data_IF_257003384659
#
_entry.id   IF_257003384659
#
_cell.length_a   1.000
_cell.length_b   1.000
_cell.length_c   1.000
_cell.angle_alpha   90.00
_cell.angle_beta   90.00
_cell.angle_gamma   90.00
#
_symmetry.space_group_name_H-M   'P 1'
#
loop_
_entity.id
_entity.type
_entity.pdbx_description
1 polymer ?
#
# COMPACT_ATOMS: atom_id res chain seq x y z
N UNK A 1 -4.93 12.75 -29.34
CA UNK A 1 -4.55 12.63 -30.87
C UNK A 1 -5.70 11.50 -31.59
N UNK A 2 -7.24 11.97 -32.52
CA UNK A 2 -8.04 11.34 -32.89
C UNK A 2 -7.67 9.23 -33.90
N UNK A 3 -8.47 8.51 -33.35
CA UNK A 3 -8.67 7.91 -34.56
C UNK A 3 -9.82 7.07 -34.33
N UNK A 4 -10.88 7.59 -34.71
CA UNK A 4 -12.24 6.58 -34.24
C UNK A 4 -12.86 6.98 -35.98
N UNK A 5 -13.16 5.38 -36.58
CA UNK A 5 -13.22 5.72 -38.22
C UNK A 5 -14.35 5.95 -38.29
N UNK A 6 -14.98 6.46 -39.51
CA UNK A 6 -16.66 6.92 -40.17
C UNK A 6 -17.47 5.64 -39.90
N UNK A 7 -17.44 4.59 -40.08
CA UNK A 7 -18.10 3.57 -39.58
C UNK A 7 -18.94 3.74 -38.65
N UNK A 8 -18.06 3.89 -36.89
CA UNK A 8 -18.70 3.98 -35.77
C UNK A 8 -19.66 4.65 -35.79
N UNK A 9 -19.67 6.30 -36.42
CA UNK A 9 -20.72 7.44 -36.52
C UNK A 9 -22.09 6.88 -37.07
N UNK A 10 -21.68 6.15 -37.96
CA UNK A 10 -22.41 5.72 -38.52
C UNK A 10 -24.07 4.96 -38.15
N UNK A 11 -23.22 3.34 -37.47
CA UNK A 11 -24.08 2.71 -36.73
C UNK A 11 -24.23 3.47 -35.33
N UNK A 12 -23.84 4.55 -34.69
CA UNK A 12 -24.54 4.99 -33.51
C UNK A 12 -25.60 6.12 -33.67
N UNK A 13 -25.14 6.80 -35.01
CA UNK A 13 -26.65 7.30 -35.38
C UNK A 13 -27.67 6.71 -35.97
N UNK A 14 -27.75 5.36 -36.05
CA UNK A 14 -28.57 4.48 -36.66
C UNK A 14 -29.11 4.06 -35.51
N UNK A 15 -28.53 3.51 -34.55
CA UNK A 15 -28.94 3.33 -33.45
C UNK A 15 -29.70 3.92 -32.60
N UNK A 16 -28.98 5.10 -32.25
CA UNK A 16 -29.92 6.68 -31.72
C UNK A 16 -31.40 6.49 -32.50
N UNK A 17 -31.11 6.99 -33.83
CA UNK A 17 -32.80 7.35 -34.34
C UNK A 17 -33.58 5.86 -33.91
N UNK A 18 -33.37 4.90 -33.87
CA UNK A 18 -34.13 3.62 -33.67
C UNK A 18 -34.58 4.14 -32.39
N UNK A 19 -33.56 4.18 -31.22
CA UNK A 19 -34.39 3.69 -29.93
C UNK A 19 -34.88 5.47 -29.86
N UNK A 20 -34.97 6.63 -30.32
CA UNK A 20 -35.80 7.42 -30.45
C UNK A 20 -36.92 7.41 -30.89
N UNK A 21 -37.39 6.84 -31.42
CA UNK A 21 -38.39 6.51 -32.12
C UNK A 21 -39.41 5.43 -31.67
N UNK A 22 -38.36 4.24 -31.09
CA UNK A 22 -38.89 3.09 -30.50
C UNK A 22 -39.74 3.94 -29.60
N UNK A 23 -39.17 4.83 -28.41
CA UNK A 23 -39.55 5.35 -27.25
C UNK A 23 -40.20 6.67 -27.19
N UNK A 24 -40.93 7.29 -28.28
CA UNK A 24 -41.51 8.49 -28.99
C UNK A 24 -42.87 8.00 -28.18
N UNK A 25 -43.59 6.55 -28.39
CA UNK A 25 -45.00 6.79 -27.94
C UNK A 25 -45.62 6.49 -26.89
N UNK A 26 -44.61 5.94 -26.06
CA UNK A 26 -44.80 5.89 -24.62
C UNK A 26 -44.45 6.88 -23.41
N UNK A 27 -43.35 7.75 -24.14
CA UNK A 27 -43.32 9.21 -23.25
C UNK A 27 -44.26 10.23 -22.84
N UNK A 28 -45.76 10.05 -23.96
CA UNK A 28 -46.33 11.11 -24.12
C UNK A 28 -47.92 10.40 -23.74
N UNK A 29 -47.92 9.49 -23.02
CA UNK A 29 -48.94 8.80 -22.41
C UNK A 29 -48.87 8.22 -20.89
N UNK A 30 -47.92 9.38 -20.37
CA UNK A 30 -48.32 8.67 -18.69
C UNK A 30 -49.34 9.60 -17.99
N UNK A 31 -50.33 9.39 -17.61
CA UNK A 31 -50.78 10.37 -16.81
C UNK A 31 -50.55 10.11 -15.19
N UNK A 32 -49.54 11.43 -14.89
CA UNK A 32 -49.15 11.29 -13.58
C UNK A 32 -49.60 11.30 -12.16
N UNK A 33 -51.56 11.14 -12.45
CA UNK A 33 -52.32 11.67 -11.69
C UNK A 33 -52.33 9.54 -10.70
N UNK A 34 -52.32 8.62 -11.14
CA UNK A 34 -52.54 7.64 -10.64
C UNK A 34 -51.35 7.09 -9.39
N UNK A 35 -49.93 7.82 -9.57
CA UNK A 35 -48.79 7.17 -9.06
C UNK A 35 -48.72 8.59 -7.57
N UNK A 36 -49.72 9.37 -7.48
CA UNK A 36 -49.78 10.60 -6.06
C UNK A 36 -50.57 9.79 -5.31
N UNK A 37 -51.78 8.83 -5.77
CA UNK A 37 -52.49 8.05 -4.73
C UNK A 37 -51.65 7.22 -4.32
N UNK A 38 -50.56 6.24 -4.55
CA UNK A 38 -50.29 5.73 -3.79
C UNK A 38 -49.27 5.49 -2.58
N UNK A 39 -49.04 6.98 -2.71
CA UNK A 39 -47.74 6.97 -1.25
C UNK A 39 -48.19 7.85 -0.16
N UNK A 40 -49.56 8.62 -0.75
CA UNK A 40 -50.61 9.25 0.33
C UNK A 40 -49.66 10.57 0.72
N UNK A 41 -49.11 11.18 -0.19
CA UNK A 41 -48.25 12.47 0.33
C UNK A 41 -49.05 13.73 -0.10
N UNK A 42 -49.82 14.11 0.65
CA UNK A 42 -50.26 15.62 0.84
C UNK A 42 -49.24 16.72 0.17
N UNK A 43 -49.37 17.54 -0.92
CA UNK A 43 -48.39 18.38 -0.94
C UNK A 43 -48.22 19.52 -0.28
N UNK A 44 -47.63 20.00 1.01
CA UNK A 44 -47.53 21.06 1.29
C UNK A 44 -46.52 21.80 0.45
N UNK A 45 -46.80 22.65 -0.24
CA UNK A 45 -46.20 24.04 -0.73
C UNK A 45 -44.54 23.71 -1.01
N UNK A 46 -44.32 23.97 -2.76
CA UNK A 46 -43.10 23.81 -3.87
C UNK A 46 -41.92 24.67 -2.91
N UNK A 47 -40.72 24.67 -2.77
CA UNK A 47 -39.81 24.35 -4.50
C UNK A 47 -38.35 23.80 -4.17
N UNK A 48 -38.07 23.21 -5.41
CA UNK A 48 -36.59 23.92 -5.32
C UNK A 48 -36.34 23.30 -7.16
N UNK A 49 -36.27 24.06 -7.74
CA UNK A 49 -35.51 23.70 -9.26
C UNK A 49 -34.50 24.12 -9.34
N UNK A 50 -33.69 23.46 -10.44
CA UNK A 50 -32.16 23.65 -10.62
C UNK A 50 -32.20 24.68 -11.67
N UNK A 51 -31.39 25.83 -11.75
CA UNK A 51 -31.18 26.68 -12.81
C UNK A 51 -29.84 25.91 -12.99
N UNK A 52 -30.00 25.62 -14.86
CA UNK A 52 -28.88 25.25 -15.56
C UNK A 52 -28.66 26.78 -16.57
N UNK A 53 -27.65 27.20 -16.19
CA UNK A 53 -27.18 27.95 -17.36
C UNK A 53 -26.81 27.26 -18.62
N UNK A 54 -27.38 27.65 -19.94
CA UNK A 54 -26.75 27.02 -21.66
C UNK A 54 -26.44 28.37 -22.38
N UNK A 55 -25.11 28.71 -22.95
CA UNK A 55 -24.91 29.46 -23.87
C UNK A 55 -25.59 29.19 -24.58
N UNK A 56 -26.06 30.18 -25.65
CA UNK A 56 -26.84 30.07 -26.61
C UNK A 56 -26.28 30.93 -28.20
N UNK A 57 -25.54 30.48 -29.11
CA UNK A 57 -25.04 30.95 -30.07
C UNK A 57 -25.83 32.31 -30.25
N UNK A 58 -25.73 33.01 -30.82
CA UNK A 58 -26.39 34.29 -31.71
C UNK A 58 -26.13 34.09 -33.26
N UNK A 59 -27.24 33.39 -34.25
CA UNK A 59 -26.86 33.77 -35.79
C UNK A 59 -26.77 34.90 -36.32
N UNK A 60 -25.02 34.80 -36.52
CA UNK A 60 -24.82 36.03 -37.46
C UNK A 60 -25.56 36.38 -39.23
N UNK A 61 -26.13 37.70 -38.73
CA UNK A 61 -26.86 38.61 -39.83
C UNK A 61 -26.03 39.02 -40.76
N UNK A 62 -25.45 39.17 -41.97
CA UNK A 62 -24.39 39.87 -42.75
C UNK A 62 -23.98 41.25 -42.47
N UNK A 63 -23.08 41.67 -42.31
CA UNK A 63 -21.97 42.93 -42.31
C UNK A 63 -22.77 43.85 -42.60
N UNK A 64 -23.04 44.97 -42.33
CA UNK A 64 -22.25 46.36 -42.94
C UNK A 64 -21.83 47.07 -40.99
N UNK A 65 -21.28 48.03 -40.99
CA UNK A 65 -19.94 48.72 -40.79
C UNK A 65 -19.74 49.18 -39.37
N UNK A 66 -18.90 49.14 -38.44
CA UNK A 66 -18.21 50.08 -37.62
C UNK A 66 -18.53 48.37 -35.97
N UNK A 67 -17.99 49.31 -35.03
CA UNK A 67 -17.30 48.27 -33.97
C UNK A 67 -18.47 48.27 -32.60
N UNK A 68 -18.83 47.30 -32.42
CA UNK A 68 -19.35 46.79 -31.28
C UNK A 68 -19.09 45.05 -30.74
N UNK A 69 -19.32 45.19 -29.40
CA UNK A 69 -18.51 44.14 -28.21
C UNK A 69 -19.29 42.78 -28.37
N UNK A 70 -18.22 41.64 -27.99
CA UNK A 70 -19.45 40.43 -28.51
C UNK A 70 -20.29 40.05 -26.88
N UNK A 71 -21.96 40.69 -27.04
CA UNK A 71 -22.82 40.10 -26.12
C UNK A 71 -23.08 38.66 -26.40
N UNK A 72 -22.57 37.76 -25.21
CA UNK A 72 -23.17 36.58 -25.09
C UNK A 72 -24.42 36.61 -24.24
N UNK A 73 -25.54 36.10 -24.67
CA UNK A 73 -26.66 36.31 -23.74
C UNK A 73 -26.89 34.67 -23.08
N UNK A 74 -26.74 34.70 -21.64
CA UNK A 74 -26.83 33.31 -21.06
C UNK A 74 -28.58 32.94 -20.53
N UNK A 75 -28.92 31.88 -21.17
CA UNK A 75 -30.49 31.44 -21.08
C UNK A 75 -30.10 30.52 -19.61
N UNK A 76 -31.21 30.98 -18.73
CA UNK A 76 -31.33 30.02 -17.82
C UNK A 76 -32.39 28.98 -17.73
N UNK A 77 -32.48 28.00 -17.64
CA UNK A 77 -33.94 26.52 -17.96
C UNK A 77 -33.59 26.26 -16.39
N UNK A 78 -35.03 26.36 -15.91
CA UNK A 78 -35.57 25.88 -14.21
C UNK A 78 -35.54 24.42 -15.14
N UNK A 79 -34.74 23.50 -14.69
CA UNK A 79 -34.98 21.81 -14.49
C UNK A 79 -35.68 21.56 -13.17
N UNK A 80 -36.80 20.83 -13.39
CA UNK A 80 -37.45 20.24 -12.04
C UNK A 80 -36.40 19.02 -11.87
N UNK A 81 -35.86 18.97 -10.83
CA UNK A 81 -34.78 17.59 -9.49
C UNK A 81 -35.58 16.66 -10.26
N UNK A 82 -36.84 16.22 -10.29
CA UNK A 82 -37.35 15.16 -10.93
C UNK A 82 -37.26 14.67 -11.79
N UNK A 83 -36.97 15.66 -12.89
CA UNK A 83 -36.32 15.25 -14.12
C UNK A 83 -34.59 14.72 -14.32
N UNK A 84 -33.93 15.47 -13.47
CA UNK A 84 -32.74 15.11 -13.37
C UNK A 84 -32.71 13.48 -12.37
N UNK A 85 -33.66 13.39 -11.44
CA UNK A 85 -33.49 12.01 -10.65
C UNK A 85 -34.02 11.16 -11.80
N UNK A 86 -34.88 10.98 -12.57
CA UNK A 86 -35.61 10.31 -13.72
C UNK A 86 -34.38 9.80 -14.82
N UNK A 87 -33.50 10.64 -15.53
CA UNK A 87 -32.60 10.18 -16.47
C UNK A 87 -31.07 9.96 -15.52
N UNK A 88 -31.25 9.82 -14.19
CA UNK A 88 -30.17 9.10 -13.59
C UNK A 88 -30.58 7.91 -13.73
N UNK A 89 -31.95 7.78 -13.39
CA UNK A 89 -32.36 6.24 -12.97
C UNK A 89 -32.58 5.48 -14.76
N UNK A 90 -32.54 6.00 -15.28
CA UNK A 90 -33.02 5.67 -16.75
C UNK A 90 -31.15 4.73 -17.22
N UNK A 91 -30.25 6.65 -17.14
CA UNK A 91 -29.05 5.75 -17.39
C UNK A 91 -28.39 4.44 -16.47
N UNK A 92 -29.02 4.41 -14.95
CA UNK A 92 -28.18 3.19 -14.64
C UNK A 92 -28.74 2.27 -15.13
N UNK A 93 -30.23 2.11 -15.18
CA UNK A 93 -30.84 1.14 -16.16
C UNK A 93 -30.43 0.11 -17.25
N UNK A 94 -30.13 1.40 -18.10
CA UNK A 94 -29.05 1.10 -19.96
C UNK A 94 -27.92 0.53 -19.44
N UNK A 95 -27.31 0.77 -18.37
CA UNK A 95 -26.04 0.15 -17.65
C UNK A 95 -25.68 -1.17 -17.71
N UNK A 96 -27.08 -1.08 -16.57
CA UNK A 96 -27.08 -2.75 -15.74
C UNK A 96 -27.44 -3.81 -16.90
N UNK A 97 -27.89 -3.31 -18.19
CA UNK A 97 -28.64 -4.21 -18.86
C UNK A 97 -27.24 -4.44 -20.50
N UNK A 98 -26.55 -3.68 -20.24
CA UNK A 98 -25.39 -3.61 -20.85
C UNK A 98 -24.42 -4.55 -19.73
N UNK A 99 -23.81 -4.55 -18.92
CA UNK A 99 -22.93 -5.16 -18.36
C UNK A 99 -23.66 -7.08 -18.20
N UNK A 100 -24.86 -6.77 -18.03
CA UNK A 100 -25.45 -8.18 -18.13
C UNK A 100 -25.54 -8.99 -19.77
N UNK A 101 -25.57 -7.56 -20.96
CA UNK A 101 -25.60 -8.58 -22.37
C UNK A 101 -23.65 -9.06 -22.41
N UNK A 102 -22.45 -8.31 -21.80
CA UNK A 102 -21.45 -8.46 -22.05
C UNK A 102 -21.04 -9.72 -20.89
N UNK A 103 -21.64 -9.92 -20.10
CA UNK A 103 -21.28 -11.39 -19.40
C UNK A 103 -21.91 -12.77 -20.20
N UNK A 104 -23.15 -12.49 -20.83
CA UNK A 104 -23.35 -13.38 -21.53
C UNK A 104 -23.23 -13.91 -22.95
N UNK A 105 -22.53 -13.04 -23.39
CA UNK A 105 -22.52 -13.39 -24.98
C UNK A 105 -20.91 -13.11 -25.15
N UNK A 106 -19.55 -12.35 -24.39
CA UNK A 106 -18.56 -12.37 -25.03
C UNK A 106 -17.22 -13.08 -24.22
N UNK A 107 -17.66 -14.66 -23.30
CA UNK A 107 -16.48 -15.36 -23.16
C UNK A 107 -16.64 -16.48 -23.77
N UNK A 108 -15.35 -16.61 -24.24
CA UNK A 108 -14.72 -18.11 -24.92
C UNK A 108 -14.26 -18.93 -23.63
N UNK A 109 -14.84 -19.99 -23.30
CA UNK A 109 -14.11 -21.57 -22.69
C UNK A 109 -12.38 -21.92 -23.29
N UNK A 110 -11.83 -21.63 -22.48
CA UNK A 110 -10.74 -22.12 -22.60
C UNK A 110 -10.07 -23.33 -21.57
N UNK A 111 -9.77 -24.37 -21.87
CA UNK A 111 -9.73 -26.20 -21.39
C UNK A 111 -8.05 -25.63 -20.64
N UNK A 112 -7.85 -26.38 -19.49
CA UNK A 112 -6.46 -26.14 -19.22
C UNK A 112 -6.06 -27.50 -19.05
N UNK A 113 -4.44 -27.55 -19.03
CA UNK A 113 -3.58 -28.92 -19.38
C UNK A 113 -2.65 -28.18 -17.86
N UNK A 114 -1.92 -29.42 -16.79
CA UNK A 114 -1.11 -29.41 -16.23
C UNK A 114 -0.09 -29.22 -16.62
N UNK A 115 1.00 -27.97 -15.91
CA UNK A 115 2.36 -28.05 -16.27
C UNK A 115 3.32 -28.61 -15.13
N UNK A 116 4.18 -29.33 -15.84
CA UNK A 116 5.33 -30.16 -14.96
C UNK A 116 5.95 -29.09 -13.86
N UNK A 117 6.32 -29.12 -12.34
CA UNK A 117 7.13 -28.69 -11.74
C UNK A 117 8.39 -29.35 -11.46
N UNK A 118 9.55 -28.35 -12.12
CA UNK A 118 10.69 -29.01 -11.94
C UNK A 118 10.90 -28.50 -10.50
N UNK A 119 11.67 -29.83 -9.76
CA UNK A 119 12.66 -29.53 -8.54
C UNK A 119 13.89 -28.22 -8.24
N UNK A 120 13.37 -27.46 -7.90
CA UNK A 120 14.51 -26.38 -7.82
C UNK A 120 15.43 -26.76 -7.11
N UNK A 121 16.73 -27.17 -6.96
CA UNK A 121 17.98 -27.42 -5.94
C UNK A 121 18.19 -25.71 -5.05
N UNK A 122 17.83 -26.05 -3.77
CA UNK A 122 18.37 -24.47 -2.76
C UNK A 122 19.70 -24.88 -3.09
N UNK A 123 20.18 -23.83 -3.65
CA UNK A 123 21.87 -23.73 -3.34
C UNK A 123 21.60 -22.26 -2.58
N UNK A 124 21.57 -22.36 -0.95
CA UNK A 124 21.35 -21.56 -0.30
C UNK A 124 22.16 -22.11 0.88
N UNK A 125 23.72 -22.89 1.20
CA UNK A 125 24.76 -23.26 2.37
C UNK A 125 24.93 -22.21 2.89
N UNK A 126 23.96 -21.28 3.34
CA UNK A 126 24.52 -20.17 4.41
C UNK A 126 24.53 -21.20 5.85
N UNK A 127 25.85 -21.76 5.88
CA UNK A 127 26.56 -21.95 7.19
C UNK A 127 26.48 -20.60 7.84
N UNK A 128 25.28 -19.97 8.72
CA UNK A 128 25.64 -18.52 9.14
C UNK A 128 25.87 -19.42 10.89
N UNK A 129 27.37 -19.41 11.00
CA UNK A 129 27.61 -19.49 12.62
C UNK A 129 26.43 -18.73 13.57
N UNK A 130 26.14 -19.57 14.34
CA UNK A 130 25.24 -18.91 15.48
C UNK A 130 25.91 -17.85 16.02
N UNK A 131 25.64 -16.74 16.89
CA UNK A 131 26.85 -16.01 17.31
C UNK A 131 26.25 -16.48 18.62
N UNK A 132 26.92 -17.02 19.75
CA UNK A 132 26.52 -17.62 20.92
C UNK A 132 26.77 -16.23 21.98
N UNK A 133 27.05 -15.18 21.52
CA UNK A 133 27.52 -13.94 22.50
C UNK A 133 26.55 -12.80 22.17
N UNK A 134 25.83 -12.08 23.20
CA UNK A 134 25.50 -10.68 23.85
C UNK A 134 26.13 -9.76 23.02
N UNK A 135 25.64 -8.86 22.91
CA UNK A 135 26.61 -7.98 22.20
C UNK A 135 27.27 -7.07 23.57
N UNK A 136 28.33 -6.50 22.47
CA UNK A 136 29.28 -5.80 23.59
C UNK A 136 29.18 -4.66 23.23
N UNK A 137 28.62 -3.94 24.54
CA UNK A 137 28.04 -2.75 24.44
C UNK A 137 28.92 -1.66 24.17
N UNK A 138 30.46 -1.74 23.74
CA UNK A 138 31.62 -0.84 23.35
C UNK A 138 31.75 -0.10 21.84
N UNK A 139 31.68 1.51 22.06
CA UNK A 139 31.73 2.10 20.65
C UNK A 139 32.71 1.46 19.94
N UNK A 140 32.72 0.93 18.69
CA UNK A 140 33.37 0.68 18.03
C UNK A 140 34.40 1.64 17.18
N UNK A 141 35.33 1.76 16.72
CA UNK A 141 36.41 2.68 16.20
C UNK A 141 36.67 1.65 14.90
N UNK A 142 36.40 2.20 13.93
CA UNK A 142 37.08 1.91 12.42
C UNK A 142 38.02 2.47 12.48
N UNK A 143 38.89 2.40 11.08
CA UNK A 143 39.99 2.87 10.68
C UNK A 143 39.31 2.81 9.57
N UNK A 144 38.78 3.78 8.88
CA UNK A 144 38.36 3.76 7.21
C UNK A 144 39.75 5.34 6.75
N UNK A 145 40.29 4.83 5.73
CA UNK A 145 40.77 6.01 5.38
C UNK A 145 42.02 6.37 5.97
N UNK A 146 42.40 5.56 6.85
CA UNK A 146 43.40 6.21 8.13
C UNK A 146 43.14 7.32 9.11
N UNK A 147 41.74 7.51 8.90
CA UNK A 147 40.79 8.39 9.92
C UNK A 147 39.85 7.75 10.99
N UNK A 148 40.66 8.11 12.24
CA UNK A 148 39.61 7.17 13.74
C UNK A 148 38.06 8.06 13.18
N UNK A 149 37.05 7.51 12.73
CA UNK A 149 35.67 7.61 12.89
C UNK A 149 35.28 7.20 14.06
N UNK A 150 34.91 7.95 14.93
CA UNK A 150 33.74 7.60 16.07
C UNK A 150 32.63 7.39 15.81
N UNK A 151 32.10 6.18 15.61
CA UNK A 151 30.19 6.04 15.82
C UNK A 151 29.77 7.01 16.34
N UNK A 152 28.48 7.71 16.06
CA UNK A 152 27.45 8.36 17.03
C UNK A 152 26.96 7.82 17.53
N UNK A 153 26.34 6.47 17.32
CA UNK A 153 25.44 5.67 18.24
C UNK A 153 25.48 3.84 17.77
N UNK A 154 25.04 3.37 18.80
CA UNK A 154 25.46 1.85 18.52
C UNK A 154 23.90 1.46 18.46
N UNK A 155 23.92 0.39 17.82
CA UNK A 155 22.57 -0.28 17.75
C UNK A 155 22.19 -1.56 18.86
N UNK A 156 23.37 -2.00 19.02
CA UNK A 156 23.73 -3.28 19.90
C UNK A 156 23.52 -2.42 21.65
N UNK A 157 22.95 -1.08 21.79
CA UNK A 157 22.90 -0.66 22.80
C UNK A 157 21.10 -0.91 23.38
N UNK A 158 20.51 -1.26 22.52
CA UNK A 158 18.88 -1.19 22.62
C UNK A 158 18.70 -2.72 22.87
N UNK A 159 19.39 -3.50 22.63
CA UNK A 159 18.87 -4.64 23.59
C UNK A 159 18.61 -4.81 24.91
N UNK A 160 17.67 -4.97 25.51
CA UNK A 160 17.33 -5.28 27.33
C UNK A 160 18.62 -6.33 27.26
N UNK A 161 19.09 -5.85 28.87
CA UNK A 161 20.21 -6.52 29.86
C UNK A 161 18.75 -7.94 30.57
N UNK A 162 19.61 -9.24 29.90
CA UNK A 162 18.63 -10.17 30.71
C UNK A 162 17.26 -10.49 29.97
N UNK A 163 16.99 -9.70 29.18
CA UNK A 163 15.91 -10.12 28.42
C UNK A 163 15.77 -11.07 27.53
N UNK A 164 14.64 -12.35 27.22
CA UNK A 164 15.09 -13.17 26.49
C UNK A 164 14.33 -13.00 24.59
N UNK A 165 14.99 -13.22 23.56
CA UNK A 165 15.45 -12.24 22.84
C UNK A 165 13.74 -13.39 22.58
N UNK A 166 13.10 -12.92 21.16
CA UNK A 166 12.11 -13.37 20.49
C UNK A 166 12.40 -14.50 19.67
N UNK A 167 11.74 -16.28 19.76
CA UNK A 167 12.32 -17.35 19.02
C UNK A 167 12.74 -17.09 17.78
N UNK A 168 14.03 -17.78 17.26
CA UNK A 168 14.21 -17.64 15.60
C UNK A 168 13.68 -18.93 15.11
N UNK A 169 13.13 -18.84 13.77
CA UNK A 169 12.89 -19.42 13.32
C UNK A 169 13.48 -19.54 12.04
N UNK A 170 14.58 -20.28 11.79
CA UNK A 170 15.67 -20.33 10.86
C UNK A 170 15.46 -20.72 9.96
N UNK A 171 15.87 -20.24 8.93
CA UNK A 171 16.20 -21.36 7.40
C UNK A 171 14.87 -20.38 6.22
N UNK A 172 14.19 -19.11 7.00
CA UNK A 172 13.12 -19.00 6.22
C UNK A 172 13.39 -17.50 5.46
N UNK A 173 12.80 -17.81 4.37
CA UNK A 173 12.86 -17.23 2.74
C UNK A 173 13.09 -15.84 3.40
N UNK A 174 12.29 -15.22 3.84
CA UNK A 174 11.81 -13.65 4.76
C UNK A 174 11.61 -13.76 5.81
N UNK A 175 12.04 -12.61 6.26
CA UNK A 175 11.62 -12.27 7.69
C UNK A 175 10.55 -11.26 7.61
N UNK A 176 9.11 -11.10 8.40
CA UNK A 176 8.68 -9.98 8.20
C UNK A 176 8.70 -9.03 9.46
N UNK A 177 9.52 -7.35 9.68
CA UNK A 177 9.81 -7.19 10.99
C UNK A 177 8.21 -6.05 10.74
N UNK A 178 7.75 -6.04 11.97
CA UNK A 178 6.59 -5.11 12.22
C UNK A 178 6.56 -4.27 13.15
N UNK A 179 6.89 -3.30 12.99
CA UNK A 179 6.56 -2.01 13.45
C UNK A 179 5.15 -1.53 14.19
N UNK A 180 5.10 -1.88 15.52
CA UNK A 180 4.14 -1.76 16.38
C UNK A 180 4.40 -0.97 17.75
N UNK A 181 3.05 -0.79 17.93
CA UNK A 181 3.19 0.24 19.90
C UNK A 181 2.90 -0.48 20.57
N UNK A 182 3.62 -0.78 21.97
CA UNK A 182 3.09 -1.31 23.13
C UNK A 182 1.67 -1.62 23.18
N UNK A 183 0.48 -0.30 22.88
CA UNK A 183 -0.74 -0.76 23.20
C UNK A 183 -1.72 -1.06 21.99
N UNK A 184 -0.86 -1.34 20.85
CA UNK A 184 -1.75 -2.44 19.56
C UNK A 184 -1.93 -3.83 19.66
N UNK A 185 -1.74 -4.43 20.72
CA UNK A 185 -1.72 -5.84 21.12
C UNK A 185 -2.77 -6.05 20.63
N UNK A 186 -3.85 -6.04 19.89
CA UNK A 186 -5.27 -6.20 19.43
C UNK A 186 -4.67 -6.19 17.63
N UNK A 187 -4.09 -5.32 17.31
CA UNK A 187 -3.62 -5.19 15.32
C UNK A 187 -2.49 -6.52 15.50
N UNK A 188 -1.63 -6.47 16.58
CA UNK A 188 -0.67 -7.78 16.77
C UNK A 188 -1.52 -8.88 16.46
N UNK A 189 -2.20 -9.47 17.69
CA UNK A 189 -3.43 -10.39 17.32
C UNK A 189 -3.83 -10.69 15.88
N UNK A 190 -4.42 -9.80 15.43
CA UNK A 190 -4.98 -10.16 14.14
C UNK A 190 -4.17 -10.31 12.88
N UNK A 191 -2.53 -9.80 12.92
CA UNK A 191 -1.66 -10.46 12.30
C UNK A 191 -0.94 -11.36 12.37
N UNK A 192 -1.42 -11.93 13.94
CA UNK A 192 -0.89 -13.16 13.88
C UNK A 192 -1.97 -14.15 13.40
N UNK A 193 -3.13 -13.96 13.51
CA UNK A 193 -4.38 -15.01 13.52
C UNK A 193 -4.15 -15.21 11.23
N UNK A 194 -3.74 -13.85 10.86
CA UNK A 194 -4.10 -13.96 9.55
C UNK A 194 -2.52 -14.30 8.84
N UNK A 195 -1.68 -13.26 7.69
CA UNK A 195 -0.69 -13.28 7.16
C UNK A 195 0.46 -13.31 7.55
N UNK A 196 0.70 -13.60 8.94
CA UNK A 196 2.08 -13.82 9.89
C UNK A 196 1.83 -15.36 10.13
N UNK A 197 0.71 -16.17 9.84
CA UNK A 197 0.29 -17.76 10.12
C UNK A 197 0.79 -18.13 8.79
N UNK A 198 1.58 -18.88 8.22
CA UNK A 198 2.23 -19.96 7.49
C UNK A 198 0.72 -21.13 7.15
N UNK A 199 0.33 -21.18 8.26
CA UNK A 199 -1.00 -22.46 8.19
C UNK A 199 -2.32 -22.07 7.28
N UNK A 200 -2.27 -20.62 7.23
CA UNK A 200 -3.72 -19.91 6.45
C UNK A 200 -3.65 -20.13 4.98
N UNK A 201 -2.27 -20.99 4.66
CA UNK A 201 -2.41 -21.25 2.87
C UNK A 201 -2.14 -22.52 2.86
N UNK A 202 -2.54 -23.10 1.99
CA UNK A 202 -2.45 -24.71 1.70
C UNK A 202 -1.43 -24.07 1.04
N UNK A 203 -0.41 -26.03 1.17
CA UNK A 203 0.60 -26.31 0.63
C UNK A 203 2.23 -25.28 1.16
N UNK A 204 2.11 -24.07 1.96
CA UNK A 204 3.38 -23.41 2.57
C UNK A 204 4.23 -24.61 3.27
N UNK A 205 5.32 -24.41 3.05
CA UNK A 205 5.96 -24.94 4.26
C UNK A 205 6.27 -23.79 5.14
N UNK A 206 6.05 -24.94 7.18
CA UNK A 206 6.36 -24.28 8.05
C UNK A 206 7.14 -22.95 8.22
N UNK A 207 8.32 -22.80 7.11
CA UNK A 207 9.15 -22.54 7.56
C UNK A 207 9.68 -21.22 6.08
N UNK A 208 8.68 -20.64 5.68
CA UNK A 208 8.28 -19.88 4.30
C UNK A 208 8.50 -18.56 5.00
N UNK A 209 7.78 -18.31 6.05
CA UNK A 209 8.23 -16.66 6.40
C UNK A 209 7.94 -16.75 8.19
N UNK A 210 8.87 -15.61 8.64
CA UNK A 210 8.54 -15.54 10.32
C UNK A 210 8.39 -14.09 10.46
N UNK A 211 7.28 -13.58 11.05
CA UNK A 211 7.00 -12.62 11.70
C UNK A 211 7.66 -11.80 12.79
N UNK A 212 7.99 -11.16 13.46
CA UNK A 212 8.40 -10.66 14.80
C UNK A 212 7.97 -9.08 14.53
N UNK A 213 7.48 -8.65 16.11
CA UNK A 213 6.85 -7.37 16.53
C UNK A 213 7.99 -6.42 16.80
N UNK A 214 7.89 -5.21 16.56
CA UNK A 214 9.03 -4.38 17.16
C UNK A 214 8.25 -3.38 18.15
N UNK A 215 8.78 -3.37 19.44
CA UNK A 215 8.15 -2.60 20.67
C UNK A 215 9.17 -1.91 21.15
N UNK A 216 9.09 -0.43 21.97
CA UNK A 216 9.54 0.18 22.59
C UNK A 216 9.43 -0.29 24.00
N UNK A 217 9.85 0.34 25.33
CA UNK A 217 9.49 0.26 26.52
C UNK A 217 8.35 0.81 26.79
N UNK A 218 7.26 0.71 27.56
CA UNK A 218 6.53 1.13 28.02
C UNK A 218 6.42 2.03 28.79
N UNK A 219 5.22 3.34 29.08
CA UNK A 219 5.60 4.39 29.91
C UNK A 219 4.81 3.94 31.52
N UNK A 220 4.19 2.91 31.72
CA UNK A 220 3.12 2.59 32.62
C UNK A 220 3.41 1.38 33.35
N UNK A 221 3.14 1.03 34.18
CA UNK A 221 3.52 -0.59 34.65
C UNK A 221 2.13 -1.64 34.18
N UNK A 222 1.42 -0.79 34.02
CA UNK A 222 0.32 -1.94 33.67
C UNK A 222 0.76 -2.68 32.20
N UNK A 223 0.87 -1.23 31.48
CA UNK A 223 1.23 -1.55 29.70
C UNK A 223 2.34 -2.57 29.77
N UNK A 224 3.49 -2.70 30.98
CA UNK A 224 4.62 -3.43 31.21
C UNK A 224 3.80 -4.83 31.55
N UNK A 225 2.94 -4.82 32.63
CA UNK A 225 2.59 -6.39 32.72
C UNK A 225 1.97 -7.08 31.27
N UNK A 226 1.00 -6.05 30.51
CA UNK A 226 0.33 -6.42 29.60
C UNK A 226 1.47 -7.25 28.22
N UNK A 227 2.25 -6.71 28.06
CA UNK A 227 3.47 -6.76 27.48
C UNK A 227 4.42 -7.65 27.83
N UNK A 228 4.45 -7.83 28.91
CA UNK A 228 5.13 -9.47 29.54
C UNK A 228 4.70 -10.65 29.24
N UNK A 229 2.92 -10.30 29.35
CA UNK A 229 1.73 -11.44 29.59
C UNK A 229 1.85 -12.10 27.66
N UNK A 230 2.09 -10.74 26.94
CA UNK A 230 2.01 -10.97 25.46
C UNK A 230 3.25 -11.67 25.17
N UNK A 231 4.18 -11.13 25.47
CA UNK A 231 5.58 -11.86 25.21
C UNK A 231 6.01 -13.38 25.47
N UNK A 232 5.56 -13.66 26.63
CA UNK A 232 5.58 -15.20 27.17
C UNK A 232 4.73 -16.12 26.43
N UNK A 233 3.59 -15.31 25.82
CA UNK A 233 2.46 -15.91 25.13
C UNK A 233 2.79 -16.16 23.54
N UNK A 234 3.24 -15.23 23.07
CA UNK A 234 3.60 -15.73 21.42
C UNK A 234 5.21 -15.85 21.16
N UNK A 235 6.07 -15.41 22.17
CA UNK A 235 7.50 -15.70 21.79
C UNK A 235 8.20 -14.76 20.29
N UNK A 236 7.49 -13.75 19.76
CA UNK A 236 7.63 -12.86 18.93
C UNK A 236 7.75 -11.23 18.85
N UNK A 237 8.30 -10.86 20.14
CA UNK A 237 8.16 -9.33 20.45
C UNK A 237 9.63 -9.51 20.75
N UNK A 238 10.14 -8.53 19.86
CA UNK A 238 11.29 -7.70 20.27
C UNK A 238 11.26 -6.35 20.80
N UNK A 239 11.49 -6.30 22.08
CA UNK A 239 11.40 -4.71 22.74
C UNK A 239 12.77 -3.93 23.23
N UNK A 240 13.02 -3.30 22.62
CA UNK A 240 13.69 -2.07 22.64
C UNK A 240 13.99 -1.12 23.92
N UNK A 241 15.22 -0.80 24.19
CA UNK A 241 15.49 0.08 25.47
C UNK A 241 15.59 1.21 25.28
N UNK A 242 14.00 1.93 24.66
CA UNK A 242 14.25 2.93 24.02
C UNK A 242 12.41 3.05 24.34
N UNK A 243 11.89 4.87 24.77
CA UNK A 243 10.78 4.86 24.71
C UNK A 243 9.92 4.03 23.80
N UNK A 244 8.75 3.84 23.54
CA UNK A 244 7.80 3.62 22.31
C UNK A 244 7.25 4.69 22.01
N UNK A 245 8.15 5.31 20.97
CA UNK A 245 6.97 7.01 20.29
C UNK A 245 7.69 6.80 18.81
N UNK A 246 6.83 7.66 18.28
CA UNK A 246 7.19 7.86 16.88
C UNK A 246 8.46 8.37 16.75
N UNK A 247 8.89 9.20 17.90
CA UNK A 247 10.27 9.99 17.54
C UNK A 247 11.58 9.16 17.50
N UNK A 248 11.24 8.01 18.24
CA UNK A 248 12.24 6.40 18.39
C UNK A 248 12.17 5.48 17.19
N UNK A 249 10.94 6.10 15.95
CA UNK A 249 10.65 4.75 15.26
C UNK A 249 12.16 4.26 14.50
N UNK A 250 13.09 5.33 13.88
CA UNK A 250 14.00 4.82 13.71
C UNK A 250 15.12 3.82 14.51
N UNK A 251 15.25 4.08 15.62
CA UNK A 251 16.05 3.48 16.26
C UNK A 251 15.28 1.92 16.40
N UNK A 252 13.77 2.11 16.85
CA UNK A 252 13.11 1.08 16.62
C UNK A 252 13.53 0.08 15.32
N UNK A 253 13.56 0.68 14.01
CA UNK A 253 13.57 -0.15 12.83
C UNK A 253 14.99 -0.88 12.98
N UNK A 254 16.00 0.08 13.43
CA UNK A 254 17.27 -0.41 12.80
C UNK A 254 17.87 -1.82 14.20
N UNK A 255 17.12 -1.29 15.44
CA UNK A 255 16.98 -2.12 16.55
C UNK A 255 16.47 -3.84 15.81
N UNK A 256 15.18 -3.83 14.85
CA UNK A 256 14.54 -4.90 14.54
C UNK A 256 15.51 -5.44 13.22
N UNK A 257 16.64 -4.18 12.48
CA UNK A 257 17.35 -4.93 11.70
C UNK A 257 18.44 -5.61 11.98
N UNK A 258 18.74 -5.00 13.10
CA UNK A 258 20.30 -6.07 13.75
C UNK A 258 20.23 -7.08 13.64
N UNK A 259 19.04 -7.29 14.81
CA UNK A 259 18.15 -8.46 15.09
C UNK A 259 18.30 -9.46 14.26
N UNK A 260 17.19 -9.03 12.88
CA UNK A 260 17.50 -9.66 11.99
C UNK A 260 18.21 -10.84 10.95
N UNK A 261 19.08 -9.55 11.24
CA UNK A 261 20.39 -10.09 9.99
C UNK A 261 21.43 -10.61 11.17
N UNK A 262 21.66 -10.37 12.22
CA UNK A 262 22.82 -10.88 12.88
C UNK A 262 22.30 -11.81 13.88
N UNK A 263 21.23 -12.18 14.50
CA UNK A 263 20.84 -13.09 14.99
C UNK A 263 19.70 -13.98 14.76
N UNK A 264 19.20 -14.06 13.68
CA UNK A 264 18.04 -14.87 12.90
C UNK A 264 18.03 -14.24 11.28
N UNK A 265 19.08 -14.81 10.76
CA UNK A 265 19.13 -14.65 9.30
C UNK A 265 18.01 -15.08 8.70
N UNK A 266 17.75 -14.45 7.40
CA UNK A 266 16.69 -14.94 6.78
C UNK A 266 17.27 -14.23 5.12
N UNK A 267 16.81 -14.86 3.95
CA UNK A 267 17.51 -14.25 2.72
C UNK A 267 17.11 -12.64 2.58
N UNK A 268 15.70 -12.34 2.99
CA UNK A 268 15.41 -10.81 3.00
C UNK A 268 14.80 -10.65 4.64
N UNK A 269 14.44 -9.11 4.60
CA UNK A 269 13.79 -9.11 5.71
C UNK A 269 12.91 -8.21 4.60
N UNK A 270 11.54 -8.26 5.17
CA UNK A 270 10.63 -7.07 4.99
C UNK A 270 10.37 -6.17 6.65
N UNK A 271 10.23 -4.56 5.87
CA UNK A 271 9.64 -3.94 7.19
C UNK A 271 8.30 -3.51 6.59
N UNK A 272 7.05 -4.15 7.54
CA UNK A 272 6.34 -3.02 7.44
C UNK A 272 5.15 -2.52 8.39
N UNK A 273 4.38 -1.69 8.77
CA UNK A 273 3.96 -1.55 10.11
C UNK A 273 2.60 -2.12 10.36
N UNK A 274 2.01 -1.90 11.98
CA UNK A 274 1.02 -2.65 12.18
C UNK A 274 -0.25 -2.41 11.61
N UNK A 275 -0.30 -1.66 10.69
CA UNK A 275 -1.82 -1.23 10.22
C UNK A 275 -1.77 -1.62 8.16
N UNK A 276 -0.60 -2.33 8.29
CA UNK A 276 -0.52 -2.62 6.99
C UNK A 276 -1.33 -4.42 7.15
N UNK A 277 -1.45 -4.64 5.72
CA UNK A 277 -1.52 -5.96 5.20
C UNK A 277 -0.93 -6.08 4.49
N UNK A 278 0.00 -7.58 4.39
CA UNK A 278 1.14 -8.20 3.59
C UNK A 278 0.70 -9.34 3.05
N UNK A 279 0.86 -9.14 1.52
CA UNK A 279 0.29 -10.85 0.64
C UNK A 279 1.75 -11.46 0.56
N UNK A 280 1.46 -12.40 2.34
CA UNK A 280 2.69 -13.17 2.12
C UNK A 280 2.90 -14.19 1.68
N UNK A 281 1.53 -15.27 0.88
CA UNK A 281 1.55 -15.87 0.00
C UNK A 281 2.19 -15.40 -1.42
N UNK A 282 1.71 -14.45 -1.55
CA UNK A 282 2.47 -13.83 -2.78
C UNK A 282 3.78 -13.45 -3.12
N UNK A 283 4.26 -12.99 -2.27
CA UNK A 283 5.31 -12.31 -1.62
C UNK A 283 6.45 -13.54 -1.64
N UNK A 284 5.98 -14.82 -0.75
CA UNK A 284 7.00 -15.90 -0.98
C UNK A 284 7.18 -16.53 -2.42
N UNK A 285 6.08 -16.68 -3.02
CA UNK A 285 6.34 -17.29 -4.49
C UNK A 285 7.18 -16.27 -5.37
N UNK A 286 6.98 -14.99 -5.36
CA UNK A 286 8.01 -14.02 -5.96
C UNK A 286 9.21 -14.23 -5.78
N UNK A 287 9.29 -14.11 -4.48
CA UNK A 287 11.12 -13.93 -3.97
C UNK A 287 11.67 -15.40 -4.01
N UNK A 288 11.19 -16.83 -4.55
CA UNK A 288 11.47 -17.92 -4.82
C UNK A 288 11.91 -18.06 -6.23
N UNK A 289 10.48 -18.02 -7.16
CA UNK A 289 10.79 -18.13 -8.21
C UNK A 289 10.92 -17.05 -9.15
N UNK A 290 10.99 -15.81 -8.84
CA UNK A 290 10.96 -14.32 -9.84
C UNK A 290 11.93 -13.46 -9.79
N UNK A 291 12.35 -13.30 -8.65
CA UNK A 291 13.04 -12.66 -7.99
C UNK A 291 14.52 -12.41 -8.91
N UNK A 292 14.27 -11.73 -9.68
CA UNK A 292 16.15 -11.50 -10.22
C UNK A 292 17.10 -10.77 -9.58
N UNK A 293 16.80 -10.35 -7.90
CA UNK A 293 17.73 -9.79 -7.83
C UNK A 293 17.47 -9.84 -5.70
N UNK A 294 18.75 -11.38 -5.56
CA UNK A 294 18.74 -12.24 -4.30
C UNK A 294 19.76 -11.27 -3.43
N UNK A 295 20.62 -10.68 -4.18
CA UNK A 295 21.73 -9.94 -3.39
C UNK A 295 21.47 -8.35 -3.61
N UNK A 296 22.01 -6.68 -2.68
CA UNK A 296 21.96 -6.02 -3.38
C UNK A 296 20.09 -5.35 -3.25
N UNK A 297 19.27 -5.88 -2.70
CA UNK A 297 17.79 -5.84 -2.78
C UNK A 297 17.45 -4.97 -2.10
N UNK A 298 16.88 -3.44 -2.73
CA UNK A 298 16.16 -2.41 -1.52
C UNK A 298 14.94 -2.25 -2.60
N UNK A 299 13.94 -2.30 -2.20
CA UNK A 299 12.93 -2.51 -2.93
C UNK A 299 11.69 -1.82 -2.34
N UNK A 300 10.50 -0.85 -2.67
CA UNK A 300 9.21 -0.51 -2.31
C UNK A 300 8.55 0.78 -3.12
N UNK A 301 7.62 1.53 -2.54
CA UNK A 301 7.23 2.40 -3.40
C UNK A 301 8.41 3.53 -3.34
N UNK A 302 8.49 4.18 -4.23
CA UNK A 302 9.34 5.27 -4.15
C UNK A 302 9.01 6.91 -4.65
N UNK A 303 9.17 7.71 -4.19
CA UNK A 303 8.08 8.78 -4.54
C UNK A 303 9.29 9.77 -5.39
N UNK A 304 9.13 10.50 -6.33
CA UNK A 304 10.45 11.12 -6.80
C UNK A 304 10.06 12.88 -6.92
N UNK A 305 8.78 12.63 -6.69
CA UNK A 305 8.59 14.41 -6.25
C UNK A 305 9.56 15.36 -5.70
N UNK A 306 10.06 16.08 -5.17
CA UNK A 306 11.02 17.24 -5.14
C UNK A 306 10.19 17.62 -3.58
N UNK A 307 8.79 18.14 -3.80
CA UNK A 307 7.59 18.25 -2.72
C UNK A 307 7.75 17.10 -1.51
N UNK A 308 8.10 16.22 -2.03
CA UNK A 308 7.80 14.25 -1.51
C UNK A 308 8.93 14.43 -0.71
N UNK A 309 10.56 15.13 -1.09
CA UNK A 309 11.91 14.41 -0.66
C UNK A 309 12.36 16.26 -0.30
N UNK A 310 11.70 16.79 0.00
CA UNK A 310 11.74 17.95 0.67
C UNK A 310 11.86 17.90 2.70
N UNK A 311 12.81 18.30 3.41
CA UNK A 311 12.69 18.07 4.42
C UNK A 311 11.93 19.25 5.49
N UNK A 312 11.19 18.59 6.05
CA UNK A 312 9.77 19.41 6.55
C UNK A 312 11.09 19.90 7.81
N UNK A 313 10.96 21.21 8.17
CA UNK A 313 11.20 21.97 8.89
C UNK A 313 10.37 22.91 9.78
N UNK A 314 9.92 22.26 11.05
CA UNK A 314 9.32 22.96 12.51
C UNK A 314 8.98 22.21 13.21
N UNK A 315 8.58 22.40 14.78
CA UNK A 315 7.99 21.35 15.31
C UNK A 315 6.78 20.64 15.65
N UNK A 316 5.85 21.55 15.10
CA UNK A 316 4.70 21.21 14.98
C UNK A 316 4.27 19.66 14.09
N UNK A 317 4.78 19.30 13.07
CA UNK A 317 4.68 18.45 12.07
C UNK A 317 5.82 17.19 12.80
N UNK A 318 4.80 16.03 12.53
CA UNK A 318 5.48 14.47 13.39
C UNK A 318 6.90 14.07 13.02
N UNK A 319 6.86 14.64 11.23
CA UNK A 319 7.99 14.16 10.43
C UNK A 319 8.79 15.38 10.31
N UNK A 320 8.88 16.31 11.02
CA UNK A 320 9.94 17.46 10.84
C UNK A 320 11.79 16.53 11.60
N UNK A 321 12.39 17.03 10.78
CA UNK A 321 13.41 16.86 11.50
C UNK A 321 14.73 18.25 11.37
N UNK A 322 15.38 18.38 12.56
CA UNK A 322 15.92 19.90 12.75
C UNK A 322 17.53 19.91 12.00
N UNK A 323 18.12 20.44 12.08
CA UNK A 323 19.28 20.81 10.67
C UNK A 323 20.38 20.12 11.42
N UNK A 324 20.04 20.16 12.86
CA UNK A 324 21.78 19.69 13.60
C UNK A 324 21.27 17.37 13.30
N UNK A 325 20.52 17.39 12.77
CA UNK A 325 20.23 16.09 12.65
C UNK A 325 20.01 15.55 10.86
N UNK A 326 20.20 16.38 10.41
CA UNK A 326 20.43 16.20 9.54
C UNK A 326 20.28 17.74 8.14
N UNK A 327 21.13 18.34 7.81
CA UNK A 327 20.97 19.48 7.27
C UNK A 327 21.12 19.83 5.68
N UNK A 328 20.41 18.79 5.07
CA UNK A 328 20.64 19.00 3.74
C UNK A 328 18.73 19.20 3.22
N UNK A 329 18.60 19.89 2.22
CA UNK A 329 17.13 20.11 1.73
C UNK A 329 16.08 19.41 1.62
N UNK A 330 16.91 18.46 1.24
CA UNK A 330 16.01 17.49 0.33
C UNK A 330 16.77 16.18 0.64
N UNK A 331 15.96 14.53 0.97
CA UNK A 331 16.07 13.78 1.09
C UNK A 331 16.74 12.98 0.02
N UNK A 332 17.47 11.90 -0.46
CA UNK A 332 18.13 11.06 -1.55
C UNK A 332 16.50 10.28 -2.13
N UNK A 333 16.38 9.77 -2.80
CA UNK A 333 14.90 8.70 -3.31
C UNK A 333 15.39 7.95 -2.29
N UNK A 334 14.25 7.24 -1.85
CA UNK A 334 14.03 6.30 -0.46
C UNK A 334 12.42 5.51 -0.76
N UNK A 335 12.48 4.25 -0.42
CA UNK A 335 11.42 3.36 -0.33
C UNK A 335 10.43 4.00 0.47
N UNK A 336 9.16 4.30 0.93
CA UNK A 336 8.36 4.97 1.58
C UNK A 336 7.80 4.34 2.60
N UNK A 337 7.73 4.67 3.91
CA UNK A 337 6.65 4.06 4.48
C UNK A 337 6.07 2.91 4.65
N UNK A 338 5.30 2.88 3.71
CA UNK A 338 4.05 1.86 3.46
C UNK A 338 4.61 0.78 3.62
N UNK A 339 5.99 0.50 3.34
CA UNK A 339 6.71 -1.06 3.71
C UNK A 339 7.74 -1.54 2.37
N UNK A 340 8.56 -1.84 2.71
CA UNK A 340 10.10 -2.41 1.85
C UNK A 340 10.90 -3.40 2.07
N UNK A 341 11.36 -3.73 0.72
CA UNK A 341 11.87 -5.47 1.06
C UNK A 341 13.91 -5.30 0.60
N UNK A 342 14.21 -6.00 1.86
CA UNK A 342 15.42 -5.96 1.79
C UNK A 342 16.34 -6.96 1.63
N UNK A 343 17.59 -7.01 0.79
CA UNK A 343 18.09 -8.15 0.83
C UNK A 343 19.36 -8.19 2.61
N UNK A 344 19.47 -9.81 2.87
CA UNK A 344 20.51 -9.56 4.34
C UNK A 344 21.58 -9.13 4.05
N UNK A 345 21.78 -8.91 2.82
CA UNK A 345 23.80 -8.43 2.84
C UNK A 345 23.57 -6.64 2.86
N UNK A 346 22.27 -5.89 2.06
CA UNK A 346 21.99 -4.75 2.73
C UNK A 346 21.68 -4.28 3.88
N UNK A 347 20.73 -5.41 4.37
CA UNK A 347 20.74 -5.41 5.89
C UNK A 347 21.91 -4.81 6.79
N UNK A 348 22.76 -5.93 6.56
CA UNK A 348 24.09 -5.35 7.26
C UNK A 348 25.09 -4.64 6.95
N UNK A 349 24.65 -3.95 6.03
CA UNK A 349 25.71 -2.69 5.42
C UNK A 349 25.06 -1.52 5.87
N UNK A 350 23.58 -1.38 5.96
CA UNK A 350 22.89 -0.73 6.70
C UNK A 350 22.98 -0.28 8.00
N UNK A 351 23.14 -1.56 8.91
CA UNK A 351 23.02 -1.32 10.83
C UNK A 351 24.48 -0.97 10.58
N UNK A 352 25.51 -1.38 10.25
CA UNK A 352 26.99 -1.07 9.70
C UNK A 352 26.75 0.74 9.68
N UNK A 353 26.45 1.27 8.45
CA UNK A 353 26.30 2.26 8.15
C UNK A 353 25.48 3.26 9.15
N UNK A 354 24.77 3.06 9.42
CA UNK A 354 23.95 3.76 10.70
C UNK A 354 24.39 4.39 11.88
N UNK A 355 25.23 3.53 11.95
CA UNK A 355 26.11 4.14 13.30
C UNK A 355 26.87 5.07 12.90
N UNK A 356 27.46 5.42 11.67
CA UNK A 356 27.84 6.83 11.88
C UNK A 356 26.62 7.76 11.19
N UNK A 357 25.59 7.96 11.37
CA UNK A 357 24.76 8.98 10.79
C UNK A 357 23.30 9.44 12.18
N UNK A 358 23.60 10.55 12.54
CA UNK A 358 22.56 11.03 13.34
C UNK A 358 21.25 10.25 12.81
N UNK A 359 20.44 9.79 13.44
CA UNK A 359 19.01 9.16 13.82
C UNK A 359 18.66 10.28 13.65
N UNK A 360 17.28 10.21 13.32
CA UNK A 360 16.26 11.18 12.98
C UNK A 360 14.88 10.67 12.87
N UNK A 361 13.60 10.83 13.36
CA UNK A 361 12.67 9.82 13.97
C UNK A 361 11.84 9.69 12.17
N UNK A 362 11.93 10.39 11.03
CA UNK A 362 11.44 10.13 10.28
C UNK A 362 12.00 9.08 9.22
N UNK A 363 11.41 7.65 9.77
CA UNK A 363 12.66 6.25 9.63
C UNK A 363 12.38 5.75 7.98
N UNK A 364 11.69 5.84 7.06
CA UNK A 364 11.87 5.74 6.00
C UNK A 364 13.17 6.56 5.38
N UNK A 365 12.69 8.17 5.21
CA UNK A 365 13.92 8.96 4.89
C UNK A 365 15.40 8.53 5.36
N UNK A 366 15.34 8.04 6.98
CA UNK A 366 15.98 7.60 7.40
C UNK A 366 17.18 6.63 6.84
N UNK A 367 16.41 5.66 6.66
CA UNK A 367 17.05 4.31 5.38
C UNK A 367 17.25 4.89 4.48
N UNK A 368 16.44 5.99 3.07
CA UNK A 368 16.87 6.40 2.76
C UNK A 368 18.63 7.27 2.29
N UNK A 369 18.52 7.60 3.37
CA UNK A 369 19.57 8.58 3.80
C UNK A 369 21.05 7.24 4.00
N UNK A 370 21.29 6.43 4.58
CA UNK A 370 22.17 5.49 5.25
C UNK A 370 22.10 4.37 3.40
N UNK A 371 21.02 3.93 2.93
CA UNK A 371 20.86 3.62 1.71
C UNK A 371 21.63 4.07 0.48
N UNK A 372 21.61 5.35 0.70
CA UNK A 372 22.53 6.46 -0.27
C UNK A 372 24.19 6.63 0.04
N UNK A 373 24.20 6.48 1.36
CA UNK A 373 25.89 6.41 1.66
C UNK A 373 26.36 4.81 1.02
N UNK A 374 25.63 3.93 1.29
CA UNK A 374 26.16 2.11 1.01
C UNK A 374 26.20 2.29 -0.50
N UNK A 375 25.92 3.47 -1.31
CA UNK A 375 25.54 3.10 -3.08
C UNK A 375 24.43 2.50 -3.44
N UNK A 376 23.67 1.98 -2.30
CA UNK A 376 21.95 1.41 -3.00
C UNK A 376 21.43 2.01 -3.48
N UNK A 377 20.39 2.03 -4.22
CA UNK A 377 19.50 2.87 -4.79
C UNK A 377 18.13 1.89 -4.72
N UNK A 378 16.89 2.93 -4.28
CA UNK A 378 15.85 2.00 -3.90
C UNK A 378 15.17 1.32 -5.51
N UNK A 379 14.86 0.23 -5.61
CA UNK A 379 13.67 -0.41 -6.97
C UNK A 379 12.67 0.00 -6.79
N UNK A 380 11.68 1.24 -7.44
CA UNK A 380 10.28 1.41 -7.16
C UNK A 380 9.51 0.28 -7.68
N UNK A 381 8.36 -0.28 -7.09
CA UNK A 381 7.31 -0.70 -7.39
C UNK A 381 6.12 -0.58 -6.82
N UNK A 382 5.09 -0.32 -7.90
CA UNK A 382 3.40 -0.03 -7.69
C UNK A 382 2.90 -1.01 -6.95
N UNK A 383 3.32 -2.41 -6.14
CA UNK A 383 2.79 -2.94 -5.67
C UNK A 383 2.78 -2.83 -3.93
N UNK A 384 3.27 -2.10 -3.93
CA UNK A 384 3.28 -1.27 -2.53
C UNK A 384 1.96 -0.18 -2.67
N UNK A 385 0.99 -0.82 -2.01
CA UNK A 385 -0.01 0.26 -2.72
C UNK A 385 -0.88 1.33 -0.80
N UNK A 386 -1.04 2.86 -0.71
CA UNK A 386 -1.33 3.40 0.06
C UNK A 386 -2.57 3.53 0.03
N UNK A 387 -3.36 3.07 0.91
CA UNK A 387 -5.26 2.31 1.24
C UNK A 387 -6.13 1.34 1.22
N UNK A 388 -6.48 1.03 1.02
CA UNK A 388 -7.55 -0.72 1.04
C UNK A 388 -8.93 0.05 -0.09
N UNK A 389 -9.36 1.40 -0.23
CA UNK A 389 -10.32 1.71 -0.93
C UNK A 389 -10.90 1.69 -2.31
N UNK A 390 -11.51 0.74 -2.82
CA UNK A 390 -11.55 0.90 -4.02
C UNK A 390 -11.34 -0.54 -4.46
N UNK A 391 -10.46 -1.25 -3.67
CA UNK A 391 -10.18 -2.77 -4.01
C UNK A 391 -10.80 -3.65 -4.49
N UNK A 392 -10.49 -4.50 -5.58
CA UNK A 392 -11.24 -5.12 -6.28
C UNK A 392 -10.47 -6.73 -5.77
N UNK A 393 -11.35 -8.06 -5.93
CA UNK A 393 -10.74 -9.00 -5.92
C UNK A 393 -9.05 -9.35 -6.78
N UNK A 394 -9.17 -9.05 -7.74
CA UNK A 394 -7.97 -9.52 -8.45
C UNK A 394 -6.69 -8.26 -8.60
N UNK A 395 -6.98 -7.45 -7.65
CA UNK A 395 -5.72 -6.28 -7.17
C UNK A 395 -4.86 -7.13 -6.13
N UNK A 396 -5.30 -8.25 -5.47
CA UNK A 396 -4.65 -9.23 -4.52
C UNK A 396 -3.85 -10.36 -5.33
N UNK A 397 -3.83 -10.37 -6.92
CA UNK A 397 -2.83 -10.90 -7.57
C UNK A 397 -1.39 -10.13 -7.56
N UNK A 398 -1.69 -9.23 -7.22
CA UNK A 398 0.12 -8.04 -7.23
C UNK A 398 0.19 -7.81 -6.47
N UNK A 399 -0.85 -6.81 -5.35
CA UNK A 399 -0.43 -6.08 -4.49
C UNK A 399 0.76 -6.99 -3.45
N UNK A 400 1.78 -6.65 -3.09
CA UNK A 400 2.75 -7.23 -1.74
C UNK A 400 1.68 -6.30 -0.73
N UNK A 401 2.18 -5.35 -0.42
CA UNK A 401 1.47 -4.27 0.43
C UNK A 401 0.37 -3.89 0.43
N UNK A 402 -0.26 -3.60 1.03
CA UNK A 402 -1.49 -2.42 1.44
C UNK A 402 -1.19 -1.99 2.68
N UNK A 403 -1.16 -0.25 2.94
CA UNK A 403 -1.05 0.67 3.75
C UNK A 403 -2.69 0.99 4.29
N UNK A 404 -2.88 1.18 5.51
CA UNK A 404 -4.13 2.10 6.17
C UNK A 404 -4.90 0.83 6.64
N UNK A 405 -4.62 -0.46 6.95
CA UNK A 405 -5.58 -1.62 6.98
C UNK A 405 -5.80 -1.59 8.74
N UNK A 406 -7.23 -1.69 8.93
CA UNK A 406 -7.26 -1.64 10.34
C UNK A 406 -7.84 -3.26 10.53
N UNK A 407 -7.78 -3.20 11.84
CA UNK A 407 -7.08 -4.94 12.63
C UNK A 407 -8.24 -5.56 11.79
N UNK A 408 -9.48 -5.35 11.92
CA UNK A 408 -11.10 -6.32 11.42
C UNK A 408 -10.70 -6.16 10.06
N UNK A 409 -10.32 -5.43 8.91
CA UNK A 409 -9.81 -5.79 7.58
C UNK A 409 -9.00 -6.82 7.35
N UNK A 410 -8.03 -6.79 8.10
CA UNK A 410 -6.90 -7.83 7.88
C UNK A 410 -7.37 -8.95 7.14
N UNK A 411 -8.67 -9.81 7.96
CA UNK A 411 -8.90 -11.22 7.75
C UNK A 411 -9.96 -11.33 5.95
N UNK A 412 -10.67 -10.02 6.22
CA UNK A 412 -11.18 -10.03 4.32
C UNK A 412 -10.32 -9.82 3.82
N UNK A 413 -9.03 -9.14 3.58
CA UNK A 413 -7.87 -8.87 2.69
C UNK A 413 -7.29 -10.10 2.55
N UNK A 414 -6.73 -11.00 3.58
CA UNK A 414 -6.47 -12.45 3.79
C UNK A 414 -7.33 -12.90 2.57
N UNK A 415 -8.42 -13.14 2.96
CA UNK A 415 -9.69 -14.14 2.11
C UNK A 415 -9.13 -13.33 0.51
N UNK A 416 -9.20 -12.25 -0.08
CA UNK A 416 -9.30 -11.85 -0.97
C UNK A 416 -7.95 -12.37 -1.83
N UNK A 417 -6.63 -12.36 -1.12
CA UNK A 417 -5.81 -12.89 -1.53
C UNK A 417 -5.31 -14.38 -1.86
N UNK A 418 -6.25 -15.26 -0.66
CA UNK A 418 -6.04 -16.59 -1.08
C UNK A 418 -6.91 -16.70 -2.27
N UNK A 419 -8.17 -16.14 -2.02
CA UNK A 419 -9.09 -16.27 -3.77
C UNK A 419 -8.40 -15.30 -5.41
N UNK A 420 -7.95 -14.83 -5.73
CA UNK A 420 -7.44 -14.15 -6.15
C UNK A 420 -6.57 -14.80 -7.01
N UNK A 421 -5.67 -15.74 -6.80
CA UNK A 421 -5.03 -16.71 -7.69
C UNK A 421 -5.65 -17.62 -8.61
N UNK A 422 -6.70 -17.86 -7.79
CA UNK A 422 -7.96 -18.82 -8.55
C UNK A 422 -8.78 -18.16 -9.70
N UNK A 423 -9.64 -17.03 -8.58
CA UNK A 423 -11.18 -16.58 -9.36
C UNK A 423 -10.32 -15.39 -10.50
N UNK A 424 -9.36 -14.87 -10.40
CA UNK A 424 -9.06 -13.90 -11.62
C UNK A 424 -7.97 -14.23 -12.53
N UNK A 425 -8.18 -14.54 -13.73
CA UNK A 425 -7.48 -15.05 -14.82
C UNK A 425 -7.11 -13.97 -15.51
N UNK A 426 -6.08 -13.50 -14.76
CA UNK A 426 -4.91 -12.40 -15.22
C UNK A 426 -3.30 -12.99 -15.37
N UNK A 427 -2.78 -12.70 -16.39
CA UNK A 427 -0.87 -12.76 -16.16
C UNK A 427 -0.20 -12.60 -15.00
N UNK A 428 0.58 -13.47 -14.28
CA UNK A 428 1.57 -13.08 -12.73
C UNK A 428 2.44 -11.96 -13.38
N UNK A 429 2.69 -11.17 -12.30
CA UNK A 429 3.66 -10.09 -12.44
C UNK A 429 4.79 -10.75 -11.96
N UNK A 430 6.02 -10.57 -12.78
CA UNK A 430 6.97 -11.52 -12.48
C UNK A 430 8.46 -10.45 -12.34
N UNK A 431 7.91 -9.44 -12.69
CA UNK A 431 8.93 -8.44 -12.28
C UNK A 431 8.88 -7.28 -10.76
N UNK A 432 9.88 -6.73 -10.47
CA UNK A 432 9.72 -5.77 -9.74
C UNK A 432 8.73 -4.53 -10.13
N UNK A 433 9.25 -3.76 -11.22
CA UNK A 433 8.18 -2.53 -11.87
C UNK A 433 7.13 -3.16 -12.44
#
# INVERSE_FOLDING_TARGET
MKIWNNWDRIIYKQLLSEVVNSLSPYIMKFKWQYFIKLFGLKPKNPPSGVYVSVNVPVPKRRKLSSGLSRHSTKAVIKVSIWTLVTLLLAFLLIYTILLAYVDTHLHPSIITSPGVYKKVKFQGRYSLGIPKQKPNNSLTINILDGKKVKSVWNSSSYYLENEPLPNCKWQTIFRVIVASAVENTGRRKEIRNTWCNPERFSSMPDHAWHCIFLVGKPDNDDSLFLLNKEKMQYNDLLVGNYADSYRNLTLKVIHGFNWSANYCPSSYIIKTDDDCFVNTGLLHEFLLHHNDKTSGLYAGRVFFDSEMLQVIRGDSNRWSVPYDQYPDKFYPPYASGLGYIISTDVVKKLVHESQYVIPFANEDAYIGVVMSKIGIKPITSNRFLLGSTGLSLCNFRYLFIVHGVEKDQQSVLLRKALEAPVSCNRPLITSWS
#
